data_IF_881549993572
#
_entry.id   IF_881549993572
#
_cell.length_a   1.000
_cell.length_b   1.000
_cell.length_c   1.000
_cell.angle_alpha   90.00
_cell.angle_beta   90.00
_cell.angle_gamma   90.00
#
_symmetry.space_group_name_H-M   'P 1'
#
loop_
_entity.id
_entity.type
_entity.pdbx_description
1 polymer ?
#
# COMPACT_ATOMS: atom_id res chain seq x y z
N UNK A 1 3.64 14.49 13.69
CA UNK A 1 3.54 15.12 12.62
C UNK A 1 4.12 14.41 12.24
N UNK A 2 3.34 12.83 11.26
CA UNK A 2 4.13 11.59 10.94
C UNK A 2 3.55 11.24 9.39
N UNK A 3 3.40 11.99 8.58
CA UNK A 3 3.06 11.03 7.44
C UNK A 3 3.76 11.39 6.58
N UNK A 4 4.70 11.58 6.59
CA UNK A 4 5.86 11.54 5.10
C UNK A 4 6.41 10.19 4.82
N UNK A 5 6.31 9.00 5.28
CA UNK A 5 6.93 7.79 4.83
C UNK A 5 6.15 7.57 3.52
N UNK A 6 4.96 7.53 3.94
CA UNK A 6 3.57 6.66 2.99
C UNK A 6 3.90 7.63 1.92
N UNK A 7 3.08 8.85 1.63
CA UNK A 7 3.35 9.54 0.79
C UNK A 7 4.89 9.38 0.09
N UNK A 8 5.63 9.83 0.43
CA UNK A 8 7.22 9.42 -0.26
C UNK A 8 7.15 8.06 -0.96
N UNK A 9 7.04 6.60 -0.75
CA UNK A 9 6.59 5.55 -1.27
C UNK A 9 5.48 5.32 -2.43
N UNK A 10 4.75 6.55 -2.24
CA UNK A 10 3.33 6.34 -3.32
C UNK A 10 4.31 7.36 -4.52
N UNK A 11 4.91 8.26 -4.04
CA UNK A 11 5.29 9.38 -5.15
C UNK A 11 6.28 8.53 -5.59
N UNK A 12 7.36 7.95 -5.39
CA UNK A 12 8.36 6.61 -5.68
C UNK A 12 8.03 5.44 -6.15
N UNK A 13 6.85 4.98 -6.49
CA UNK A 13 6.11 3.88 -6.79
C UNK A 13 5.20 4.86 -8.32
N UNK A 14 4.80 5.72 -8.34
CA UNK A 14 4.36 6.51 -9.36
C UNK A 14 6.10 6.88 -10.59
N UNK A 15 6.75 7.38 -10.01
CA UNK A 15 7.88 7.97 -10.75
C UNK A 15 8.51 6.72 -11.40
N UNK A 16 8.33 5.31 -10.68
CA UNK A 16 8.98 4.38 -11.03
C UNK A 16 7.96 3.94 -12.57
N UNK A 17 6.67 4.07 -12.20
CA UNK A 17 5.41 3.31 -13.20
C UNK A 17 6.03 4.44 -14.90
N UNK A 18 5.90 5.13 -13.96
CA UNK A 18 6.52 6.55 -15.63
C UNK A 18 8.09 6.13 -16.08
N UNK A 19 8.71 5.47 -15.44
CA UNK A 19 10.03 5.27 -16.42
C UNK A 19 9.86 4.14 -16.65
N UNK A 20 9.05 3.03 -16.08
CA UNK A 20 9.00 1.95 -17.25
C UNK A 20 8.28 2.41 -18.52
N UNK A 21 7.11 3.25 -18.42
CA UNK A 21 6.14 3.13 -19.88
C UNK A 21 6.85 4.34 -20.41
N UNK A 22 7.62 5.01 -20.31
CA UNK A 22 8.94 6.34 -20.89
C UNK A 22 10.21 4.92 -21.08
N UNK A 23 10.36 4.24 -20.67
CA UNK A 23 11.35 2.87 -20.92
C UNK A 23 10.61 2.33 -21.94
N UNK A 24 9.64 1.79 -22.17
CA UNK A 24 9.04 0.73 -22.90
C UNK A 24 8.68 1.89 -24.38
N UNK A 25 8.45 2.70 -23.95
CA UNK A 25 8.07 3.84 -25.49
C UNK A 25 9.22 4.08 -26.21
N UNK A 26 10.57 3.71 -25.54
CA UNK A 26 11.79 4.29 -25.98
C UNK A 26 12.10 3.04 -26.82
N UNK A 27 12.21 1.73 -25.75
CA UNK A 27 12.46 0.53 -26.59
C UNK A 27 11.73 0.24 -27.74
N UNK A 28 10.53 0.16 -27.97
CA UNK A 28 9.89 0.59 -29.36
C UNK A 28 10.20 0.77 -30.21
N UNK A 29 10.71 2.42 -29.57
CA UNK A 29 11.10 3.05 -31.08
C UNK A 29 12.72 2.65 -31.37
N UNK A 30 13.16 2.16 -30.60
CA UNK A 30 14.84 1.51 -30.53
C UNK A 30 14.62 0.37 -31.75
N UNK A 31 13.74 -0.90 -31.25
CA UNK A 31 13.58 -1.76 -32.11
C UNK A 31 13.35 -1.71 -33.82
N UNK A 32 12.07 -0.54 -33.75
CA UNK A 32 12.10 -0.15 -35.26
C UNK A 32 13.36 0.55 -36.02
N UNK A 33 14.13 0.90 -35.31
CA UNK A 33 15.59 1.77 -35.84
C UNK A 33 16.23 0.92 -36.05
N UNK A 34 16.19 -0.09 -35.00
CA UNK A 34 17.04 -1.56 -35.33
C UNK A 34 17.32 -2.28 -36.36
N UNK A 35 15.58 -2.33 -36.56
CA UNK A 35 15.03 -2.97 -37.88
C UNK A 35 15.46 -2.37 -39.27
N UNK A 36 15.98 -1.56 -39.22
CA UNK A 36 16.10 -0.49 -40.36
C UNK A 36 17.77 -0.09 -40.34
N UNK A 37 18.46 -0.85 -39.45
CA UNK A 37 19.87 -0.23 -39.13
C UNK A 37 20.27 -1.66 -39.23
N UNK A 38 21.65 -1.32 -39.96
CA UNK A 38 22.97 -2.50 -39.90
C UNK A 38 23.22 -3.04 -38.72
N UNK A 39 23.22 -4.42 -38.39
CA UNK A 39 23.35 -5.69 -37.69
C UNK A 39 24.67 -5.02 -36.66
N UNK A 40 24.63 -4.64 -35.52
CA UNK A 40 25.70 -4.46 -34.81
C UNK A 40 26.11 -2.56 -34.98
N UNK A 41 24.78 -2.22 -35.66
CA UNK A 41 25.22 -0.43 -34.87
C UNK A 41 24.96 -0.12 -33.37
N UNK A 42 25.34 0.83 -32.93
CA UNK A 42 25.56 1.58 -31.92
C UNK A 42 23.65 1.64 -31.07
N UNK A 43 22.54 1.46 -31.93
CA UNK A 43 21.33 1.75 -31.59
C UNK A 43 20.82 -0.05 -30.81
N UNK A 44 21.41 -1.00 -31.80
CA UNK A 44 21.06 -2.26 -31.31
C UNK A 44 22.16 -2.33 -29.88
N UNK A 45 22.81 -1.78 -29.33
CA UNK A 45 23.85 -1.43 -27.80
C UNK A 45 22.74 -0.97 -27.15
N UNK A 46 22.29 0.14 -27.29
CA UNK A 46 21.61 0.53 -26.72
C UNK A 46 20.26 0.46 -26.46
N UNK A 47 19.27 -0.34 -27.44
CA UNK A 47 18.24 -1.24 -27.31
C UNK A 47 18.71 -2.33 -25.81
N UNK A 48 19.66 -3.13 -26.26
CA UNK A 48 20.07 -3.68 -24.58
C UNK A 48 20.00 -3.54 -23.59
N UNK A 49 20.88 -1.94 -23.86
CA UNK A 49 21.05 -0.89 -22.34
C UNK A 49 19.55 -1.25 -22.05
N UNK A 50 18.93 -0.09 -22.73
CA UNK A 50 17.79 -0.04 -22.53
C UNK A 50 16.62 -1.17 -21.88
N UNK A 51 16.77 -2.50 -22.72
CA UNK A 51 15.79 -3.76 -21.94
C UNK A 51 16.70 -4.00 -20.77
N UNK A 52 18.13 -3.91 -20.58
CA UNK A 52 18.16 -4.06 -19.34
C UNK A 52 18.07 -3.50 -18.19
N UNK A 53 17.99 -1.90 -18.31
CA UNK A 53 17.63 -0.96 -17.40
C UNK A 53 16.10 -1.29 -17.10
N UNK A 54 15.06 -1.31 -18.07
CA UNK A 54 13.46 -1.39 -17.75
C UNK A 54 13.79 -3.23 -16.90
N UNK A 55 14.53 -4.04 -17.23
CA UNK A 55 14.30 -5.15 -16.06
C UNK A 55 14.86 -5.00 -15.05
N UNK A 56 15.82 -3.62 -14.60
CA UNK A 56 16.13 -3.61 -13.47
C UNK A 56 15.22 -2.76 -12.48
N UNK A 57 14.67 -1.68 -13.20
CA UNK A 57 13.46 -0.84 -12.76
C UNK A 57 12.62 -1.45 -12.31
N UNK A 58 11.81 -3.09 -12.93
CA UNK A 58 10.65 -3.73 -12.60
C UNK A 58 11.07 -4.71 -11.37
N UNK A 59 11.99 -5.12 -11.69
CA UNK A 59 12.98 -5.84 -10.06
C UNK A 59 12.79 -5.22 -9.29
N UNK A 60 13.45 -4.01 -9.22
CA UNK A 60 12.87 -2.70 -8.06
C UNK A 60 11.75 -2.48 -7.72
N UNK A 61 10.93 -2.32 -8.24
CA UNK A 61 9.10 -2.03 -8.18
C UNK A 61 8.86 -3.44 -7.44
N UNK A 62 9.12 -4.74 -7.63
CA UNK A 62 8.79 -6.22 -7.27
C UNK A 62 9.24 -6.08 -5.54
N UNK A 63 10.69 -5.56 -5.50
CA UNK A 63 11.10 -5.94 -4.30
C UNK A 63 10.53 -4.67 -3.84
N UNK A 64 10.22 -3.44 -3.70
CA UNK A 64 9.48 -2.59 -2.98
C UNK A 64 8.36 -2.74 -2.40
N UNK A 65 7.51 -3.37 -3.44
CA UNK A 65 5.93 -4.08 -2.73
C UNK A 65 6.20 -5.25 -2.00
N UNK A 66 7.08 -6.10 -2.29
CA UNK A 66 7.33 -7.20 -0.96
C UNK A 66 7.77 -6.23 0.29
N UNK A 67 9.09 -5.92 0.42
CA UNK A 67 9.22 -5.09 1.45
C UNK A 67 8.12 -4.72 2.07
N UNK A 68 7.26 -3.26 1.57
CA UNK A 68 5.98 -3.22 2.06
C UNK A 68 5.08 -4.05 2.71
N UNK A 69 5.25 -4.82 1.98
CA UNK A 69 3.70 -6.27 2.88
C UNK A 69 4.65 -7.30 3.58
N UNK A 70 5.76 -7.22 3.77
CA UNK A 70 6.90 -8.01 5.19
C UNK A 70 6.52 -7.16 6.36
N UNK A 71 6.77 -5.98 5.89
CA UNK A 71 6.68 -4.81 7.23
C UNK A 71 5.08 -4.63 7.89
N UNK A 72 4.40 -5.04 7.15
CA UNK A 72 2.78 -4.79 7.75
C UNK A 72 2.58 -6.32 8.75
N UNK A 73 3.19 -7.52 8.25
CA UNK A 73 3.13 -8.82 9.08
C UNK A 73 3.92 -8.59 10.55
N UNK A 74 4.93 -7.73 10.29
CA UNK A 74 5.86 -7.93 11.82
C UNK A 74 5.10 -7.18 12.46
N UNK A 75 4.53 -5.98 12.06
CA UNK A 75 3.30 -4.61 13.44
C UNK A 75 2.72 -5.47 13.86
N UNK A 76 1.98 -6.69 13.43
CA UNK A 76 0.39 -6.90 13.46
C UNK A 76 1.12 -8.01 15.00
N UNK A 77 2.20 -8.94 14.67
CA UNK A 77 2.41 -10.10 15.73
C UNK A 77 3.04 -9.45 17.10
N UNK A 78 3.29 -8.34 17.09
CA UNK A 78 3.90 -7.29 18.13
C UNK A 78 2.36 -6.79 18.89
N UNK A 79 1.17 -6.87 18.73
CA UNK A 79 0.34 -5.91 19.31
C UNK A 79 -0.55 -7.28 19.86
N UNK A 80 -0.32 -8.62 19.74
CA UNK A 80 -0.68 -10.09 20.36
C UNK A 80 -0.35 -10.22 21.53
N UNK A 81 1.12 -10.11 21.68
CA UNK A 81 2.23 -10.81 22.95
C UNK A 81 2.16 -10.10 24.07
N UNK A 82 0.96 -9.26 24.59
CA UNK A 82 0.78 -8.33 26.21
C UNK A 82 -0.43 -8.32 26.65
N UNK A 83 -1.38 -9.82 26.48
CA UNK A 83 -2.63 -10.15 27.69
C UNK A 83 -2.76 -11.35 27.08
N UNK A 84 -2.03 -11.94 27.59
CA UNK A 84 -2.15 -13.24 28.04
C UNK A 84 -1.36 -13.95 29.47
N UNK A 85 -1.71 -13.43 30.34
CA UNK A 85 -1.25 -14.24 32.10
C UNK A 85 -1.73 -13.35 32.53
N UNK A 86 -3.16 -14.34 32.94
CA UNK A 86 -4.00 -15.08 33.96
C UNK A 86 -4.59 -14.46 35.15
N UNK A 87 -4.75 -15.33 36.51
CA UNK A 87 -6.40 -15.08 36.66
C UNK A 87 -6.57 -14.33 38.58
N UNK A 88 -7.40 -13.93 39.20
CA UNK A 88 -7.43 -13.62 40.52
C UNK A 88 -9.51 -13.39 40.25
N UNK A 89 -9.97 -14.77 41.32
CA UNK A 89 -11.18 -14.89 41.50
C UNK A 89 -11.29 -13.64 42.75
N UNK A 90 -12.18 -13.07 42.51
CA UNK A 90 -13.15 -12.71 43.87
C UNK A 90 -14.58 -12.34 42.99
N UNK A 91 -15.46 -13.55 43.63
CA UNK A 91 -16.76 -13.76 44.02
C UNK A 91 -17.17 -12.70 44.65
N UNK A 92 -18.47 -12.04 44.24
CA UNK A 92 -19.68 -11.57 45.10
C UNK A 92 -20.61 -11.09 44.11
N UNK A 93 -21.68 -11.72 43.32
CA UNK A 93 -23.04 -10.61 43.47
C UNK A 93 -24.01 -10.70 44.83
N UNK A 94 -25.07 -9.88 44.34
CA UNK A 94 -25.67 -8.90 43.94
C UNK A 94 -26.23 -7.95 45.09
N UNK A 95 -27.23 -6.95 44.19
CA UNK A 95 -28.36 -6.82 44.19
C UNK A 95 -28.94 -5.67 43.30
N UNK A 96 -29.99 -5.19 43.07
CA UNK A 96 -31.09 -4.88 42.03
C UNK A 96 -32.06 -3.96 43.36
N UNK A 97 -32.19 -2.42 43.17
CA UNK A 97 -33.83 -1.97 43.34
C UNK A 97 -33.96 -1.36 41.71
N UNK A 98 -34.69 -1.68 41.07
CA UNK A 98 -36.32 -0.70 40.99
C UNK A 98 -36.07 0.67 41.35
N UNK A 99 -37.19 1.29 40.76
CA UNK A 99 -38.56 1.19 40.05
C UNK A 99 -38.73 2.38 39.10
N UNK A 100 -39.04 2.23 38.06
CA UNK A 100 -40.75 3.43 37.74
C UNK A 100 -39.52 5.09 37.45
N UNK A 101 -40.41 5.48 36.02
CA UNK A 101 -41.46 5.90 35.52
C UNK A 101 -41.19 6.31 34.55
N UNK A 102 -42.45 5.37 33.14
CA UNK A 102 -43.37 6.56 32.30
C UNK A 102 -43.63 8.17 31.82
N UNK A 103 -42.79 8.22 30.87
CA UNK A 103 -44.51 8.71 29.60
C UNK A 103 -43.46 9.25 28.42
N UNK A 104 -44.47 8.64 27.30
CA UNK A 104 -43.71 9.52 25.98
C UNK A 104 -44.67 10.65 26.02
N UNK A 105 -44.24 11.63 25.49
CA UNK A 105 -45.50 12.51 24.80
C UNK A 105 -45.22 13.46 23.51
N UNK A 106 -45.46 12.98 22.90
CA UNK A 106 -45.88 13.49 21.29
C UNK A 106 -45.75 15.39 21.15
N UNK A 107 -45.96 15.27 19.72
CA UNK A 107 -46.60 16.51 18.96
C UNK A 107 -45.25 17.80 19.08
N UNK A 108 -45.25 18.46 17.86
CA UNK A 108 -45.72 18.39 16.35
C UNK A 108 -45.70 19.77 16.11
N UNK A 109 -45.43 20.22 14.71
CA UNK A 109 -45.43 21.55 13.50
C UNK A 109 -44.01 21.85 13.56
N UNK A 110 -43.62 22.16 12.20
CA UNK A 110 -44.21 22.05 11.20
C UNK A 110 -43.71 23.94 10.35
N UNK A 111 -44.08 23.76 8.98
CA UNK A 111 -43.72 25.03 8.32
C UNK A 111 -42.07 24.94 7.82
N UNK A 112 -42.00 25.49 6.58
CA UNK A 112 -42.77 25.83 5.76
C UNK A 112 -41.79 26.15 4.23
#
# INVERSE_FOLDING_TARGET
MAKTDKDSLQKLSALMAKAVQRGEKLERTLTKLVAQSEPGSATEDLLKAVQGGLKAIRKNVKSMERSVSADAKKASKEKAQKSDRNPEKHKATPKKPASADITPLAEVNGRE
#
